data_IF_471160392314
#
_entry.id   IF_471160392314
#
_cell.length_a   1.000
_cell.length_b   1.000
_cell.length_c   1.000
_cell.angle_alpha   90.00
_cell.angle_beta   90.00
_cell.angle_gamma   90.00
#
_symmetry.space_group_name_H-M   'P 1'
#
loop_
_entity.id
_entity.type
_entity.pdbx_description
1 polymer ?
#
# COMPACT_ATOMS: atom_id res chain seq x y z
N UNK A 1 62.54 -12.08 -61.63
CA UNK A 1 62.57 -13.60 -60.86
C UNK A 1 61.72 -14.21 -61.05
N UNK A 2 61.21 -14.84 -61.81
CA UNK A 2 60.77 -16.14 -61.74
C UNK A 2 59.58 -16.63 -60.56
N UNK A 3 58.35 -16.64 -60.80
CA UNK A 3 58.08 -18.04 -62.01
C UNK A 3 56.79 -19.03 -61.52
N UNK A 4 55.69 -18.98 -61.56
CA UNK A 4 55.47 -20.43 -61.96
C UNK A 4 54.50 -20.91 -60.26
N UNK A 5 53.52 -21.64 -60.25
CA UNK A 5 52.32 -22.03 -60.98
C UNK A 5 51.52 -22.98 -60.99
N UNK A 6 49.97 -22.39 -60.97
CA UNK A 6 49.69 -23.33 -61.19
C UNK A 6 49.12 -25.15 -60.85
N UNK A 7 47.89 -25.49 -60.27
CA UNK A 7 47.11 -26.22 -60.78
C UNK A 7 45.48 -26.15 -60.00
N UNK A 8 44.46 -26.47 -60.62
CA UNK A 8 43.30 -26.91 -60.86
C UNK A 8 42.63 -28.20 -60.26
N UNK A 9 42.01 -27.97 -58.90
CA UNK A 9 41.42 -29.42 -58.88
C UNK A 9 40.04 -29.23 -58.32
N UNK A 10 38.97 -29.59 -59.31
CA UNK A 10 37.84 -29.34 -58.95
C UNK A 10 37.57 -30.63 -58.54
N UNK A 11 36.54 -30.88 -57.60
CA UNK A 11 35.42 -32.31 -57.92
C UNK A 11 34.39 -31.50 -56.92
N UNK A 12 33.43 -31.72 -57.53
CA UNK A 12 31.80 -31.60 -56.98
C UNK A 12 31.25 -32.80 -56.25
N UNK A 13 30.42 -32.39 -55.00
CA UNK A 13 29.20 -33.53 -54.99
C UNK A 13 28.75 -32.46 -53.18
N UNK A 14 27.51 -31.96 -53.91
CA UNK A 14 26.51 -32.23 -53.36
C UNK A 14 25.56 -33.36 -54.05
N UNK A 15 24.81 -34.06 -53.38
CA UNK A 15 23.48 -33.59 -52.32
C UNK A 15 22.75 -34.70 -51.60
N UNK A 16 22.55 -33.99 -50.39
CA UNK A 16 21.48 -35.22 -49.65
C UNK A 16 20.39 -34.07 -49.00
N UNK A 17 20.41 -33.22 -48.97
CA UNK A 17 19.57 -32.07 -48.19
C UNK A 17 18.11 -31.59 -48.74
N UNK A 18 18.63 -31.94 -50.14
CA UNK A 18 16.92 -30.89 -50.96
C UNK A 18 15.83 -32.24 -51.54
N UNK A 19 16.11 -34.02 -50.81
CA UNK A 19 15.18 -34.95 -50.44
C UNK A 19 14.13 -35.25 -49.61
N UNK A 20 14.48 -34.62 -48.70
CA UNK A 20 13.39 -34.89 -47.34
C UNK A 20 12.75 -33.81 -47.37
N UNK A 21 12.90 -32.36 -47.84
CA UNK A 21 11.94 -31.36 -47.61
C UNK A 21 10.62 -31.37 -48.73
N UNK A 22 11.13 -32.44 -49.76
CA UNK A 22 10.26 -32.42 -51.03
C UNK A 22 9.05 -33.50 -50.62
N UNK A 23 9.89 -34.70 -49.58
CA UNK A 23 9.10 -35.98 -49.27
C UNK A 23 8.13 -35.17 -48.07
N UNK A 24 7.81 -34.14 -47.44
CA UNK A 24 6.83 -33.73 -46.47
C UNK A 24 5.70 -33.02 -46.80
N UNK A 25 6.11 -32.37 -48.44
CA UNK A 25 4.90 -31.76 -49.15
C UNK A 25 3.50 -32.28 -49.55
N UNK A 26 4.13 -33.56 -49.59
CA UNK A 26 2.51 -34.26 -50.28
C UNK A 26 1.89 -34.90 -49.21
N UNK A 27 1.64 -34.57 -48.24
CA UNK A 27 1.08 -35.15 -46.94
C UNK A 27 0.24 -34.33 -46.48
N UNK A 28 -0.37 -33.65 -46.76
CA UNK A 28 -1.58 -32.38 -46.18
C UNK A 28 -3.13 -32.77 -46.86
N UNK A 29 -3.98 -33.11 -46.03
CA UNK A 29 -5.36 -33.16 -46.98
C UNK A 29 -6.26 -31.61 -47.22
N UNK A 30 -7.04 -31.25 -47.74
CA UNK A 30 -7.22 -29.91 -48.16
C UNK A 30 -7.56 -29.22 -46.57
N UNK A 31 -7.47 -28.04 -46.90
CA UNK A 31 -8.80 -26.71 -46.50
C UNK A 31 -9.43 -27.03 -45.14
N UNK A 32 -8.71 -26.27 -44.11
CA UNK A 32 -9.24 -25.50 -43.18
C UNK A 32 -9.02 -24.25 -42.89
N UNK A 33 -9.39 -23.04 -43.72
CA UNK A 33 -8.95 -21.79 -43.28
C UNK A 33 -9.58 -21.52 -41.67
N UNK A 34 -8.37 -21.99 -41.05
CA UNK A 34 -9.27 -21.36 -39.33
C UNK A 34 -8.76 -19.96 -39.69
N UNK A 35 -9.56 -18.75 -38.99
CA UNK A 35 -9.16 -17.60 -38.99
C UNK A 35 -8.49 -17.16 -37.56
N UNK A 36 -7.71 -16.40 -37.84
CA UNK A 36 -6.64 -15.77 -36.95
C UNK A 36 -7.39 -14.81 -36.27
N UNK A 37 -8.37 -14.82 -36.21
CA UNK A 37 -9.32 -13.47 -35.24
C UNK A 37 -9.24 -14.65 -33.75
N UNK A 38 -9.48 -15.77 -33.34
CA UNK A 38 -9.65 -16.10 -32.08
C UNK A 38 -8.45 -15.73 -31.30
N UNK A 39 -7.11 -15.06 -31.77
CA UNK A 39 -6.18 -15.21 -31.00
C UNK A 39 -6.34 -13.19 -30.44
N UNK A 40 -6.22 -12.56 -31.14
CA UNK A 40 -6.39 -11.26 -30.47
C UNK A 40 -7.60 -11.31 -29.50
N UNK A 41 -8.97 -11.68 -29.84
CA UNK A 41 -10.01 -11.65 -28.73
C UNK A 41 -9.44 -11.90 -27.51
N UNK A 42 -8.32 -12.63 -27.36
CA UNK A 42 -8.17 -13.47 -26.09
C UNK A 42 -7.32 -12.71 -25.44
N UNK A 43 -5.95 -11.97 -26.26
CA UNK A 43 -4.91 -10.61 -26.16
C UNK A 43 -5.87 -9.50 -25.67
N UNK A 44 -6.57 -9.01 -26.17
CA UNK A 44 -7.89 -8.13 -25.81
C UNK A 44 -8.40 -8.54 -24.35
N UNK A 45 -8.79 -9.07 -24.55
CA UNK A 45 -9.69 -9.93 -23.17
C UNK A 45 -8.69 -9.98 -22.24
N UNK A 46 -7.29 -10.31 -21.97
CA UNK A 46 -6.45 -10.61 -20.93
C UNK A 46 -5.98 -9.26 -21.03
N UNK A 47 -5.47 -8.12 -22.07
CA UNK A 47 -5.13 -6.69 -21.45
C UNK A 47 -5.94 -5.96 -19.97
N UNK A 48 -7.62 -6.35 -20.62
CA UNK A 48 -8.83 -5.81 -19.68
C UNK A 48 -8.55 -6.26 -18.21
N UNK A 49 -8.38 -7.23 -17.73
CA UNK A 49 -8.57 -7.63 -16.38
C UNK A 49 -7.48 -7.30 -15.37
N UNK A 50 -6.33 -6.85 -15.60
CA UNK A 50 -5.26 -5.94 -14.88
C UNK A 50 -6.05 -5.19 -13.72
N UNK A 51 -6.35 -3.93 -14.94
CA UNK A 51 -6.89 -2.71 -14.48
C UNK A 51 -7.95 -2.86 -13.78
N UNK A 52 -9.00 -3.77 -14.30
CA UNK A 52 -9.89 -3.91 -13.62
C UNK A 52 -9.71 -4.41 -12.10
N UNK A 53 -9.00 -5.52 -11.98
CA UNK A 53 -8.85 -6.07 -10.76
C UNK A 53 -8.72 -4.76 -9.79
N UNK A 54 -7.81 -3.78 -10.25
CA UNK A 54 -7.46 -2.46 -9.64
C UNK A 54 -8.40 -1.91 -8.97
N UNK A 55 -9.36 -1.28 -9.78
CA UNK A 55 -10.43 -0.97 -9.40
C UNK A 55 -11.13 -1.52 -8.67
N UNK A 56 -11.41 -2.53 -8.76
CA UNK A 56 -12.34 -4.09 -7.79
C UNK A 56 -11.72 -3.67 -6.25
N UNK A 57 -10.21 -3.69 -6.17
CA UNK A 57 -9.55 -3.79 -4.89
C UNK A 57 -9.67 -2.37 -4.75
N UNK A 58 -9.02 -0.87 -4.68
CA UNK A 58 -9.71 0.01 -4.50
C UNK A 58 -10.43 0.57 -4.36
N UNK A 59 -11.98 0.00 -4.87
CA UNK A 59 -13.24 0.37 -4.28
C UNK A 59 -14.19 -0.42 -3.18
N UNK A 60 -13.41 -1.93 -2.93
CA UNK A 60 -13.44 -2.76 -2.24
C UNK A 60 -12.70 -2.09 -1.16
N UNK A 61 -11.71 -1.46 -1.00
CA UNK A 61 -10.64 -0.96 0.11
C UNK A 61 -11.68 0.72 0.59
N UNK A 62 -12.02 1.29 -0.83
CA UNK A 62 -12.93 2.50 -0.12
C UNK A 62 -14.07 2.13 0.71
N UNK A 63 -14.80 1.21 0.49
CA UNK A 63 -15.56 0.44 1.03
C UNK A 63 -15.62 0.24 2.84
N UNK A 64 -14.54 -0.91 2.94
CA UNK A 64 -14.34 -0.94 4.10
C UNK A 64 -13.69 -0.07 4.93
N UNK A 65 -12.95 0.69 4.15
CA UNK A 65 -12.16 1.82 5.28
C UNK A 65 -13.19 3.41 5.34
N UNK A 66 -13.55 3.36 4.55
CA UNK A 66 -14.88 4.61 4.55
C UNK A 66 -15.43 3.71 5.96
N UNK A 67 -15.91 2.83 6.38
CA UNK A 67 -16.59 1.99 7.04
C UNK A 67 -15.89 2.61 8.57
N UNK A 68 -14.54 1.60 8.79
CA UNK A 68 -13.51 1.81 9.66
C UNK A 68 -13.38 3.10 10.24
N UNK A 69 -12.49 3.95 9.33
CA UNK A 69 -11.68 5.00 9.49
C UNK A 69 -12.84 5.92 10.28
N UNK A 70 -14.14 6.04 9.77
CA UNK A 70 -15.08 6.66 10.60
C UNK A 70 -15.40 6.07 12.00
N UNK A 71 -15.90 4.86 12.04
CA UNK A 71 -15.77 3.79 13.51
C UNK A 71 -15.02 4.44 14.06
N UNK A 72 -13.37 4.72 14.00
CA UNK A 72 -12.10 4.85 14.54
C UNK A 72 -12.16 6.09 14.78
N UNK A 73 -12.46 7.25 13.85
CA UNK A 73 -12.56 8.44 14.88
C UNK A 73 -14.04 8.88 15.78
N UNK A 74 -14.57 7.60 15.90
CA UNK A 74 -15.52 8.05 16.98
C UNK A 74 -15.06 7.16 18.24
N UNK A 75 -14.37 6.23 18.01
CA UNK A 75 -14.28 5.60 19.53
C UNK A 75 -13.63 6.22 20.78
N UNK A 76 -13.47 7.30 20.85
CA UNK A 76 -12.80 8.06 22.18
C UNK A 76 -13.71 8.95 22.63
N UNK A 77 -14.84 8.96 21.15
CA UNK A 77 -15.90 9.84 21.56
C UNK A 77 -17.10 9.13 22.46
N UNK A 78 -17.59 7.91 21.46
CA UNK A 78 -18.54 7.10 21.73
C UNK A 78 -18.25 6.18 23.29
N UNK A 79 -17.26 5.57 22.92
CA UNK A 79 -16.73 4.61 23.74
C UNK A 79 -15.99 5.50 24.97
N UNK A 80 -16.59 6.27 25.71
CA UNK A 80 -15.54 6.94 26.64
C UNK A 80 -15.75 6.06 28.56
N UNK A 81 -16.23 5.23 28.39
CA UNK A 81 -16.43 4.28 29.79
C UNK A 81 -14.96 3.92 30.06
N UNK A 82 -14.45 3.90 31.15
CA UNK A 82 -13.13 3.24 31.55
C UNK A 82 -12.18 3.52 30.41
N UNK A 83 -11.89 4.33 29.40
CA UNK A 83 -11.31 4.81 28.06
C UNK A 83 -11.59 3.58 27.41
N UNK A 84 -12.44 2.85 27.01
CA UNK A 84 -12.77 1.54 26.22
C UNK A 84 -11.92 1.66 25.32
N UNK A 85 -12.85 2.68 24.47
CA UNK A 85 -12.42 3.20 23.34
C UNK A 85 -11.04 3.64 22.46
N UNK A 86 -10.13 4.47 23.54
CA UNK A 86 -8.75 4.62 23.33
C UNK A 86 -7.87 3.43 23.51
N UNK A 87 -8.14 2.85 24.63
CA UNK A 87 -7.72 1.44 24.74
C UNK A 87 -7.33 0.24 23.76
N UNK A 88 -8.74 0.60 23.03
CA UNK A 88 -9.04 -0.70 21.94
C UNK A 88 -8.42 -0.54 21.12
N UNK A 89 -8.18 1.02 20.45
CA UNK A 89 -7.43 1.16 19.33
C UNK A 89 -5.70 1.04 20.06
N UNK A 90 -5.05 1.29 21.05
CA UNK A 90 -3.90 0.96 21.23
C UNK A 90 -4.04 -0.53 20.82
N UNK A 91 -4.82 -1.32 21.52
CA UNK A 91 -4.56 -2.68 21.47
C UNK A 91 -4.57 -3.02 20.23
N UNK A 92 -5.03 -2.87 19.04
CA UNK A 92 -5.67 -2.71 17.60
C UNK A 92 -4.07 -2.96 17.01
N UNK A 93 -3.50 -1.62 17.46
CA UNK A 93 -2.19 -1.25 16.38
C UNK A 93 -1.05 -2.12 16.92
N UNK A 94 -1.25 -2.42 18.87
CA UNK A 94 -0.41 -3.32 18.80
C UNK A 94 -0.22 -4.79 18.18
N UNK A 95 -1.72 -5.15 18.43
CA UNK A 95 -1.97 -6.45 17.61
C UNK A 95 -1.53 -6.41 16.33
N UNK A 96 -1.49 -5.28 15.68
CA UNK A 96 -1.56 -5.06 14.14
C UNK A 96 0.45 -5.06 14.35
N UNK A 97 1.10 -4.71 14.93
CA UNK A 97 2.64 -4.60 14.49
C UNK A 97 3.04 -6.09 15.03
N UNK A 98 2.37 -6.52 16.34
CA UNK A 98 2.91 -8.40 16.43
C UNK A 98 2.13 -9.33 15.13
N UNK A 99 1.37 -9.24 14.70
CA UNK A 99 1.42 -10.11 13.68
C UNK A 99 1.45 -10.29 12.47
N UNK A 100 1.96 -8.23 12.07
CA UNK A 100 2.80 -8.17 11.00
C UNK A 100 3.76 -8.91 10.63
N UNK A 101 4.88 -9.69 12.15
CA UNK A 101 5.83 -10.35 11.50
C UNK A 101 5.63 -11.70 11.32
N UNK A 102 4.37 -12.37 10.88
CA UNK A 102 4.12 -13.64 10.51
C UNK A 102 2.94 -13.54 9.52
N UNK A 103 2.73 -12.19 9.03
CA UNK A 103 1.45 -11.67 7.95
C UNK A 103 2.41 -12.65 6.37
N UNK A 104 3.48 -12.20 6.34
CA UNK A 104 4.41 -12.71 5.38
C UNK A 104 4.19 -14.39 4.96
N UNK A 105 4.13 -14.76 5.73
CA UNK A 105 4.03 -16.21 5.49
C UNK A 105 2.54 -16.63 5.84
N UNK A 106 1.86 -15.82 6.13
CA UNK A 106 0.17 -16.44 6.13
C UNK A 106 -0.20 -15.55 4.52
N UNK A 107 0.13 -14.88 4.17
CA UNK A 107 -0.19 -14.09 3.05
C UNK A 107 0.41 -14.91 1.58
N UNK A 108 1.75 -15.57 2.18
CA UNK A 108 2.25 -16.82 1.04
C UNK A 108 1.57 -17.84 1.10
N UNK A 109 1.09 -19.09 2.27
CA UNK A 109 0.10 -19.72 2.11
C UNK A 109 -0.92 -19.81 1.75
N UNK A 110 -1.84 -18.64 1.88
CA UNK A 110 -3.64 -18.40 1.37
C UNK A 110 -3.41 -17.80 -0.15
N UNK A 111 -1.98 -16.82 -0.07
CA UNK A 111 -2.17 -16.72 -1.74
C UNK A 111 -2.83 -15.17 -1.53
N UNK A 112 -2.59 -13.93 -2.05
CA UNK A 112 -3.05 -12.34 -1.94
C UNK A 112 -4.21 -12.52 -1.74
N UNK A 113 -5.16 -12.90 -2.43
CA UNK A 113 -6.75 -12.66 -2.76
C UNK A 113 -7.33 -13.38 -1.27
N UNK A 114 -7.27 -14.69 -1.00
CA UNK A 114 -7.59 -15.46 0.22
C UNK A 114 -7.10 -14.53 1.22
N UNK A 115 -6.07 -13.66 1.37
CA UNK A 115 -5.22 -12.90 2.54
C UNK A 115 -6.55 -12.02 2.98
N UNK A 116 -6.40 -10.86 1.33
CA UNK A 116 -7.85 -10.03 1.82
C UNK A 116 -8.71 -10.19 1.62
N UNK A 117 -9.82 -11.04 1.08
CA UNK A 117 -10.87 -11.91 2.05
C UNK A 117 -11.17 -11.87 3.22
N UNK A 118 -10.44 -12.60 3.73
CA UNK A 118 -9.90 -13.20 5.52
C UNK A 118 -9.63 -11.97 6.30
N UNK A 119 -8.72 -11.10 5.59
CA UNK A 119 -8.36 -9.85 6.41
C UNK A 119 -9.82 -8.91 6.31
N UNK A 120 -11.15 -8.81 5.62
CA UNK A 120 -11.67 -7.93 6.13
C UNK A 120 -12.47 -8.53 6.91
N UNK A 121 -12.72 -9.37 7.16
CA UNK A 121 -13.92 -9.80 8.28
C UNK A 121 -12.87 -9.33 9.67
N UNK A 122 -12.34 -9.11 10.03
CA UNK A 122 -11.62 -8.35 11.12
C UNK A 122 -12.26 -7.06 11.25
N UNK A 123 -12.02 -6.26 10.38
CA UNK A 123 -12.83 -4.67 9.98
C UNK A 123 -14.49 -4.97 10.16
N UNK A 124 -14.94 -6.06 9.57
CA UNK A 124 -16.58 -6.18 10.10
C UNK A 124 -16.71 -6.52 11.15
N UNK A 125 -16.13 -7.39 12.24
CA UNK A 125 -16.16 -7.97 13.63
C UNK A 125 -15.82 -6.73 14.43
N UNK A 126 -15.11 -6.21 14.26
CA UNK A 126 -14.53 -4.73 14.30
C UNK A 126 -15.81 -3.81 14.70
N UNK A 127 -16.34 -3.60 13.65
CA UNK A 127 -17.44 -2.45 13.62
C UNK A 127 -18.55 -3.33 13.99
N UNK A 128 -18.89 -4.59 13.60
CA UNK A 128 -19.92 -5.09 14.54
C UNK A 128 -20.10 -5.12 16.02
N UNK A 129 -19.05 -5.09 16.89
CA UNK A 129 -18.44 -4.97 18.02
C UNK A 129 -19.39 -3.33 18.98
N UNK A 130 -18.97 -2.38 17.99
CA UNK A 130 -19.65 -1.13 18.20
C UNK A 130 -20.93 -1.29 17.72
N UNK A 131 -21.75 -2.14 17.70
CA UNK A 131 -23.20 -2.18 17.90
C UNK A 131 -23.36 -2.29 19.77
N UNK A 132 -22.39 -3.06 20.13
CA UNK A 132 -22.99 -3.76 22.26
C UNK A 132 -21.32 -3.32 22.47
N UNK A 133 -20.78 -2.21 22.59
CA UNK A 133 -19.56 -1.93 22.90
C UNK A 133 -19.33 -2.05 24.52
N UNK A 134 -18.41 -3.14 25.11
CA UNK A 134 -17.75 -3.54 26.09
C UNK A 134 -16.25 -3.89 26.07
N UNK A 135 -15.53 -4.03 26.96
CA UNK A 135 -14.78 -4.85 27.26
C UNK A 135 -14.22 -6.28 26.36
N UNK A 136 -15.79 -7.32 27.11
CA UNK A 136 -15.51 -8.24 26.80
C UNK A 136 -16.04 -8.49 24.50
N UNK A 137 -16.35 -7.61 24.08
CA UNK A 137 -16.84 -7.51 22.48
C UNK A 137 -15.59 -6.92 21.98
N UNK A 138 -15.31 -5.29 22.17
CA UNK A 138 -14.35 -4.67 21.71
C UNK A 138 -13.00 -5.14 21.38
N UNK A 139 -12.20 -5.68 22.90
CA UNK A 139 -10.80 -6.07 23.57
C UNK A 139 -10.68 -6.97 22.29
N UNK A 140 -11.61 -8.55 22.27
CA UNK A 140 -11.01 -9.25 21.36
C UNK A 140 -10.97 -8.96 20.18
N UNK A 141 -12.02 -8.22 19.53
CA UNK A 141 -12.39 -7.92 18.29
C UNK A 141 -11.09 -7.06 17.47
N UNK A 142 -10.67 -6.07 18.72
CA UNK A 142 -9.53 -4.89 18.39
C UNK A 142 -8.07 -6.13 18.14
N UNK A 143 -7.74 -7.10 19.18
CA UNK A 143 -7.05 -8.21 18.50
C UNK A 143 -6.67 -9.18 17.52
N UNK A 144 -8.41 -9.18 17.31
CA UNK A 144 -8.40 -9.98 15.30
C UNK A 144 -8.07 -9.48 14.87
N UNK A 145 -8.99 -8.06 14.81
CA UNK A 145 -8.49 -7.43 13.83
C UNK A 145 -7.27 -6.62 13.60
N UNK A 146 -6.00 -6.67 14.54
CA UNK A 146 -4.74 -6.46 14.58
C UNK A 146 -4.27 -7.52 13.57
N UNK A 147 -4.57 -8.68 14.13
CA UNK A 147 -4.39 -9.98 13.13
C UNK A 147 -4.67 -10.17 11.75
N UNK A 148 -5.96 -9.36 11.36
CA UNK A 148 -6.46 -9.53 9.98
C UNK A 148 -6.03 -8.32 9.14
N UNK A 149 -5.58 -6.96 10.24
CA UNK A 149 -5.10 -6.23 9.39
C UNK A 149 -3.83 -6.50 8.83
N UNK A 150 -2.97 -7.32 9.33
CA UNK A 150 -1.71 -6.96 8.97
C UNK A 150 -1.55 -8.08 8.00
N UNK A 151 -2.79 -9.37 7.40
CA UNK A 151 -2.69 -9.89 6.56
C UNK A 151 -3.49 -9.25 5.21
N UNK A 152 -4.06 -8.31 5.44
CA UNK A 152 -4.47 -7.39 4.51
C UNK A 152 -3.99 -6.60 4.05
N UNK A 153 -3.00 -5.58 4.58
CA UNK A 153 -2.08 -4.74 3.95
C UNK A 153 -0.75 -5.42 3.50
N UNK A 154 -0.46 -6.39 3.88
CA UNK A 154 0.86 -7.09 2.79
C UNK A 154 0.01 -7.70 1.85
N UNK A 155 -0.87 -8.34 2.03
CA UNK A 155 -1.83 -9.03 0.82
C UNK A 155 -2.21 -7.85 0.00
N UNK A 156 -2.50 -6.88 0.11
CA UNK A 156 -2.78 -5.65 -0.70
C UNK A 156 -1.60 -5.19 -1.20
N UNK A 157 -0.56 -5.20 -0.91
CA UNK A 157 0.50 -4.52 -1.67
C UNK A 157 1.18 -5.62 -2.62
N UNK A 158 1.38 -6.66 -2.39
CA UNK A 158 1.40 -7.92 -2.70
C UNK A 158 0.13 -8.28 -4.32
N UNK A 159 -0.61 -7.96 -3.97
CA UNK A 159 -1.65 -8.19 -4.92
C UNK A 159 -1.49 -6.82 -6.33
N UNK A 160 -1.40 -6.05 -5.65
CA UNK A 160 -1.06 -4.45 -6.41
C UNK A 160 -0.07 -4.94 -7.29
N UNK A 161 0.93 -5.02 -6.25
CA UNK A 161 2.63 -5.32 -7.06
C UNK A 161 2.35 -6.15 -8.38
N UNK A 162 1.69 -7.67 -7.75
CA UNK A 162 1.76 -8.50 -8.81
C UNK A 162 0.73 -8.11 -9.72
N UNK A 163 -0.06 -7.42 -9.83
CA UNK A 163 -1.36 -6.93 -11.07
C UNK A 163 -0.30 -6.18 -11.66
N UNK A 164 0.65 -5.24 -11.40
CA UNK A 164 1.54 -4.47 -12.32
C UNK A 164 1.88 -4.82 -12.79
N UNK A 165 3.09 -5.57 -12.48
CA UNK A 165 3.81 -6.61 -13.02
C UNK A 165 3.48 -7.72 -14.70
N UNK A 166 2.05 -8.01 -14.30
CA UNK A 166 1.70 -8.98 -15.14
C UNK A 166 1.02 -8.05 -16.43
N UNK A 167 0.18 -6.54 -16.03
CA UNK A 167 -0.10 -5.90 -16.83
C UNK A 167 1.31 -5.54 -17.66
N UNK A 168 2.01 -5.03 -17.27
CA UNK A 168 3.57 -4.70 -18.18
C UNK A 168 3.86 -5.63 -18.55
N UNK A 169 3.89 -6.71 -18.09
CA UNK A 169 4.28 -7.68 -18.98
C UNK A 169 3.73 -7.96 -20.51
N UNK A 170 2.30 -8.31 -20.11
CA UNK A 170 1.36 -8.36 -20.81
C UNK A 170 1.54 -7.23 -22.05
N UNK A 171 1.46 -6.45 -21.77
CA UNK A 171 1.58 -4.98 -22.73
C UNK A 171 2.95 -4.55 -23.07
N UNK A 172 4.21 -5.12 -22.81
CA UNK A 172 5.67 -4.60 -22.72
C UNK A 172 5.74 -2.86 -22.04
N UNK A 173 5.07 -2.72 -20.89
CA UNK A 173 5.22 -1.84 -20.75
C UNK A 173 6.66 -1.32 -19.74
N UNK A 174 6.81 -0.27 -19.34
CA UNK A 174 7.86 -0.09 -18.25
C UNK A 174 7.20 -0.31 -16.92
N UNK A 175 7.92 -1.30 -16.29
CA UNK A 175 7.50 -2.38 -14.92
C UNK A 175 7.23 -1.28 -13.65
N UNK A 176 8.18 -0.38 -13.61
CA UNK A 176 8.38 0.48 -12.32
C UNK A 176 6.95 1.96 -12.84
N UNK A 177 6.57 2.25 -13.73
CA UNK A 177 5.49 2.91 -14.45
C UNK A 177 4.67 2.40 -14.18
N UNK A 178 4.16 1.34 -14.39
CA UNK A 178 2.79 0.44 -14.17
C UNK A 178 2.83 0.21 -12.73
N UNK A 179 3.89 -0.19 -11.76
CA UNK A 179 3.75 -0.54 -10.37
C UNK A 179 3.12 1.29 -9.53
N UNK A 180 4.29 2.24 -10.11
CA UNK A 180 3.63 3.81 -10.17
C UNK A 180 2.02 3.66 -9.99
N UNK A 181 1.42 3.44 -11.65
CA UNK A 181 0.66 4.34 -11.72
C UNK A 181 -0.48 3.21 -10.89
N UNK A 182 -0.94 1.84 -10.41
CA UNK A 182 -1.36 1.08 -10.02
C UNK A 182 -1.81 1.38 -8.42
N UNK A 183 -0.27 1.83 -7.71
CA UNK A 183 -0.40 2.60 -6.67
C UNK A 183 -1.35 3.74 -6.23
N UNK A 184 -0.95 4.78 -7.28
CA UNK A 184 -1.43 6.49 -7.18
C UNK A 184 -3.02 5.94 -7.46
N UNK A 185 -3.34 5.35 -8.68
CA UNK A 185 -4.44 4.75 -8.69
C UNK A 185 -5.53 4.02 -7.11
N UNK A 186 -4.80 3.39 -6.82
CA UNK A 186 -5.33 2.73 -5.07
C UNK A 186 -5.20 4.01 -4.14
N UNK A 187 -4.18 4.32 -3.92
CA UNK A 187 -4.03 5.48 -2.97
C UNK A 187 -4.69 6.40 -3.36
N UNK A 188 -5.25 6.89 -4.48
CA UNK A 188 -6.07 8.40 -4.54
C UNK A 188 -7.14 7.57 -4.08
N UNK A 189 -7.95 6.80 -4.71
CA UNK A 189 -9.45 6.16 -4.01
C UNK A 189 -9.51 5.94 -2.77
N UNK A 190 -8.28 5.21 -2.29
CA UNK A 190 -7.97 4.88 -0.86
C UNK A 190 -8.01 6.40 -0.10
N UNK A 191 -7.82 7.21 -0.28
CA UNK A 191 -8.00 8.16 0.34
C UNK A 191 -9.47 9.42 0.93
N UNK A 192 -10.21 9.02 0.04
CA UNK A 192 -11.67 9.38 -0.58
C UNK A 192 -12.34 8.78 1.28
N UNK A 193 -12.17 7.48 1.59
CA UNK A 193 -12.77 7.40 2.60
C UNK A 193 -12.61 8.13 4.11
N UNK A 194 -11.58 9.01 3.95
CA UNK A 194 -11.27 9.69 5.03
C UNK A 194 -13.01 11.02 4.73
N UNK A 195 -13.01 11.26 3.47
CA UNK A 195 -14.07 12.68 3.12
C UNK A 195 -15.71 11.50 3.35
N UNK A 196 -15.66 10.58 2.65
CA UNK A 196 -16.76 10.33 2.77
C UNK A 196 -17.37 9.68 4.51
N UNK A 197 -16.58 8.95 4.26
CA UNK A 197 -16.77 8.22 5.68
C UNK A 197 -17.14 9.32 7.15
N UNK A 198 -16.37 10.77 6.95
CA UNK A 198 -16.99 11.78 7.64
C UNK A 198 -18.12 12.35 7.53
N UNK A 199 -18.33 12.34 6.19
CA UNK A 199 -19.59 13.04 5.89
C UNK A 199 -20.80 12.33 5.70
N UNK A 200 -20.97 10.69 5.88
CA UNK A 200 -22.00 9.97 6.30
C UNK A 200 -21.76 10.15 7.84
N UNK A 201 -20.84 10.27 8.61
CA UNK A 201 -21.03 10.44 9.90
C UNK A 201 -21.64 11.46 10.49
N UNK A 202 -21.42 12.95 9.87
CA UNK A 202 -22.04 14.10 9.79
C UNK A 202 -23.65 13.98 9.75
N UNK A 203 -23.74 13.44 8.59
CA UNK A 203 -25.36 12.93 7.88
C UNK A 203 -26.68 12.50 8.76
N UNK A 204 -25.58 11.39 9.31
CA UNK A 204 -26.38 10.37 9.71
C UNK A 204 -26.43 11.22 11.80
N UNK A 205 -25.41 11.80 12.11
CA UNK A 205 -25.47 12.31 13.31
C UNK A 205 -25.92 13.62 14.05
N UNK A 206 -26.08 14.54 13.07
CA UNK A 206 -26.22 15.81 12.56
C UNK A 206 -27.92 16.04 12.89
N UNK A 207 -28.56 15.22 12.31
CA UNK A 207 -30.01 15.18 12.25
C UNK A 207 -30.78 14.28 13.49
N UNK A 208 -29.78 13.98 14.44
CA UNK A 208 -30.38 13.47 15.82
C UNK A 208 -29.94 14.20 17.40
N UNK A 209 -29.99 15.38 16.75
CA UNK A 209 -29.45 16.25 18.16
C UNK A 209 -30.07 16.08 19.56
N UNK A 210 -30.66 15.10 19.48
CA UNK A 210 -31.41 14.66 21.16
C UNK A 210 -30.42 14.15 21.60
N UNK A 211 -29.80 15.34 22.63
CA UNK A 211 -28.92 14.23 23.62
C UNK A 211 -29.15 12.90 24.10
N UNK A 212 -28.27 12.09 23.75
CA UNK A 212 -28.27 11.09 24.28
C UNK A 212 -29.06 9.82 23.69
N UNK A 213 -29.35 10.07 21.94
CA UNK A 213 -30.11 9.21 21.35
C UNK A 213 -28.90 7.81 20.89
N UNK A 214 -29.21 6.80 21.83
CA UNK A 214 -28.36 5.54 20.94
C UNK A 214 -28.91 5.23 19.90
N UNK A 215 -30.12 5.60 18.94
CA UNK A 215 -30.63 5.15 18.31
C UNK A 215 -29.85 5.60 16.98
N UNK A 216 -29.23 6.73 17.21
CA UNK A 216 -28.70 7.50 15.78
C UNK A 216 -27.02 6.76 15.43
N UNK A 217 -26.45 6.42 16.77
CA UNK A 217 -25.37 5.82 16.66
C UNK A 217 -25.18 4.10 16.13
N UNK A 218 -26.32 3.74 16.68
CA UNK A 218 -27.29 2.08 16.29
C UNK A 218 -27.07 2.03 14.48
N UNK A 219 -27.76 2.86 14.24
CA UNK A 219 -27.99 3.26 12.74
C UNK A 219 -26.86 3.66 12.32
N UNK A 220 -25.98 4.27 12.19
CA UNK A 220 -24.23 4.66 12.12
C UNK A 220 -23.26 3.00 11.55
N UNK A 221 -24.16 2.22 12.79
CA UNK A 221 -23.04 1.10 12.66
C UNK A 221 -23.63 0.27 11.77
N UNK A 222 -25.16 0.00 12.04
CA UNK A 222 -25.76 -0.84 10.68
C UNK A 222 -25.42 -0.52 8.95
N UNK A 223 -25.62 1.02 9.30
CA UNK A 223 -25.09 1.16 7.65
C UNK A 223 -23.93 1.38 7.23
N UNK A 224 -22.78 1.33 8.18
CA UNK A 224 -21.52 1.05 8.20
C UNK A 224 -20.71 -0.49 7.72
N UNK A 225 -21.89 -1.25 8.79
CA UNK A 225 -21.68 -2.67 8.36
C UNK A 225 -22.22 -3.55 6.88
N UNK A 226 -23.10 -2.36 6.27
CA UNK A 226 -24.01 -3.10 4.96
C UNK A 226 -22.83 -2.53 4.45
N UNK A 227 -22.40 -1.38 4.08
CA UNK A 227 -21.25 -1.02 3.38
C UNK A 227 -19.92 -1.40 3.38
N UNK A 228 -19.24 -2.13 4.60
CA UNK A 228 -18.40 -2.41 4.74
C UNK A 228 -18.99 -3.91 3.95
N UNK A 229 -19.99 -4.86 4.52
CA UNK A 229 -20.26 -6.30 3.72
C UNK A 229 -19.96 -6.08 2.08
N UNK A 230 -20.51 -4.97 1.78
CA UNK A 230 -20.78 -4.64 0.17
C UNK A 230 -19.28 -5.03 -0.19
N UNK A 231 -18.15 -4.04 0.14
CA UNK A 231 -16.86 -4.11 0.15
C UNK A 231 -16.24 -5.06 0.35
N UNK A 232 -16.78 -6.20 1.18
CA UNK A 232 -16.26 -7.27 1.36
C UNK A 232 -16.66 -8.43 0.09
N UNK A 233 -17.84 -8.58 -0.13
CA UNK A 233 -18.42 -9.14 -1.51
C UNK A 233 -17.60 -8.81 -2.57
N UNK A 234 -17.08 -7.13 -3.14
CA UNK A 234 -16.61 -6.99 -4.12
C UNK A 234 -14.91 -7.76 -4.04
N UNK A 235 -14.50 -7.86 -3.45
CA UNK A 235 -13.37 -8.77 -2.70
C UNK A 235 -13.12 -10.24 -3.47
N UNK A 236 -14.51 -10.58 -3.58
CA UNK A 236 -14.66 -12.05 -3.90
C UNK A 236 -14.26 -11.99 -5.80
N UNK A 237 -14.73 -10.94 -6.21
CA UNK A 237 -14.56 -10.53 -7.69
C UNK A 237 -12.72 -10.63 -7.85
N UNK A 238 -11.81 -10.62 -7.51
CA UNK A 238 -10.92 -10.29 -7.58
C UNK A 238 -10.42 -12.07 -8.07
N UNK A 239 -9.21 -11.61 -8.88
CA UNK A 239 -8.52 -12.94 -9.58
C UNK A 239 -7.60 -13.93 -9.13
N UNK A 240 -7.80 -15.08 -9.04
CA UNK A 240 -6.43 -15.60 -7.69
C UNK A 240 -5.19 -15.03 -9.29
N UNK A 241 -4.14 -14.38 -8.03
CA UNK A 241 -2.74 -14.14 -8.91
C UNK A 241 -1.80 -15.17 -7.85
N UNK A 242 -0.97 -15.84 -8.93
CA UNK A 242 -0.11 -16.91 -9.12
C UNK A 242 0.73 -16.36 -7.54
N UNK A 243 0.78 -16.87 -6.44
CA UNK A 243 2.38 -17.04 -6.00
C UNK A 243 3.69 -17.41 -6.90
N UNK A 244 4.56 -16.47 -6.76
CA UNK A 244 5.63 -17.16 -7.36
C UNK A 244 5.97 -18.86 -7.00
N UNK A 245 5.50 -19.43 -8.41
CA UNK A 245 5.32 -21.47 -8.08
C UNK A 245 7.16 -21.54 -7.17
N UNK A 246 7.75 -21.00 -6.97
CA UNK A 246 9.03 -21.30 -6.52
C UNK A 246 8.63 -20.99 -5.40
N UNK A 247 8.36 -20.45 -4.67
CA UNK A 247 8.05 -20.44 -2.72
C UNK A 247 6.65 -21.31 -2.25
N UNK A 248 5.96 -21.91 -3.57
CA UNK A 248 5.22 -23.20 -3.39
C UNK A 248 5.58 -23.94 -3.00
N UNK A 249 6.71 -23.92 -3.88
CA UNK A 249 7.36 -25.71 -3.76
C UNK A 249 8.39 -25.90 -3.17
N UNK A 250 8.81 -24.76 -1.87
CA UNK A 250 9.70 -25.25 -0.91
C UNK A 250 8.93 -25.31 0.17
N UNK A 251 7.28 -25.13 -0.20
CA UNK A 251 6.71 -25.38 1.30
C UNK A 251 5.88 -26.64 1.20
N UNK A 252 5.25 -27.12 -0.41
CA UNK A 252 4.71 -28.18 -0.18
C UNK A 252 5.67 -29.80 -0.17
N UNK A 253 6.83 -29.82 0.28
CA UNK A 253 7.77 -30.90 0.19
C UNK A 253 8.42 -31.50 0.98
N UNK A 254 7.77 -30.72 2.41
CA UNK A 254 8.11 -30.72 4.05
C UNK A 254 6.95 -30.52 4.68
N UNK A 255 6.88 -32.20 4.98
CA UNK A 255 6.14 -32.62 6.58
C UNK A 255 7.26 -31.91 7.42
N UNK A 256 6.92 -30.35 7.26
CA UNK A 256 7.72 -29.57 8.56
C UNK A 256 6.98 -28.98 9.66
N UNK A 257 7.10 -29.69 10.81
CA UNK A 257 6.38 -29.26 12.04
C UNK A 257 6.44 -27.81 12.24
N UNK A 258 5.19 -27.06 12.74
CA UNK A 258 5.93 -25.33 13.25
C UNK A 258 6.75 -25.41 13.36
N UNK A 259 7.75 -26.10 14.32
CA UNK A 259 9.10 -25.44 14.28
C UNK A 259 10.00 -25.19 13.17
N UNK A 260 9.87 -25.96 12.02
CA UNK A 260 10.38 -25.73 10.45
C UNK A 260 9.65 -24.80 10.36
N UNK A 261 8.46 -24.24 10.03
CA UNK A 261 7.91 -22.94 9.48
C UNK A 261 8.56 -21.97 10.17
N UNK A 262 8.45 -22.02 11.40
CA UNK A 262 8.71 -21.13 12.37
C UNK A 262 10.35 -20.46 12.17
N UNK A 263 11.33 -21.35 11.98
CA UNK A 263 12.71 -21.28 11.66
C UNK A 263 12.91 -20.75 10.12
N UNK A 264 12.17 -20.64 9.38
CA UNK A 264 11.78 -20.48 7.94
C UNK A 264 11.72 -18.81 7.91
N UNK A 265 10.62 -19.12 9.19
CA UNK A 265 9.70 -17.54 8.75
C UNK A 265 11.45 -16.37 9.58
N UNK A 266 11.54 -16.71 10.96
CA UNK A 266 12.73 -16.18 11.56
C UNK A 266 13.71 -15.79 10.28
N UNK A 267 14.53 -16.92 9.30
CA UNK A 267 14.93 -16.20 8.21
C UNK A 267 14.34 -15.60 7.65
N UNK A 268 13.32 -15.71 6.84
CA UNK A 268 12.95 -14.92 6.19
C UNK A 268 12.95 -13.04 6.82
N UNK A 269 12.32 -12.99 7.82
CA UNK A 269 12.38 -11.58 8.84
C UNK A 269 14.09 -11.29 9.00
N UNK A 270 14.62 -12.14 9.16
CA UNK A 270 16.51 -11.71 9.27
C UNK A 270 17.21 -11.49 8.05
N UNK A 271 16.61 -12.54 6.79
CA UNK A 271 16.94 -12.06 5.23
C UNK A 271 16.66 -10.64 5.21
N UNK A 272 15.69 -10.26 5.56
CA UNK A 272 14.88 -9.05 4.83
C UNK A 272 15.53 -7.93 5.53
N UNK A 273 15.70 -7.81 7.52
CA UNK A 273 16.32 -7.22 8.13
C UNK A 273 18.12 -7.20 7.64
N UNK A 274 18.61 -7.94 6.95
CA UNK A 274 19.83 -8.23 6.68
C UNK A 274 20.06 -7.10 5.31
N UNK A 275 18.91 -6.99 4.56
CA UNK A 275 19.05 -6.11 2.67
C UNK A 275 19.68 -5.19 3.16
N UNK A 276 20.56 -4.44 3.12
CA UNK A 276 21.18 -3.08 2.67
C UNK A 276 19.67 -2.07 2.21
N UNK A 277 19.20 -2.27 1.75
CA UNK A 277 18.29 -1.59 0.59
C UNK A 277 16.62 -1.37 1.89
N UNK A 278 16.44 -2.59 2.49
CA UNK A 278 15.16 -2.53 3.34
C UNK A 278 15.88 -1.48 4.48
N UNK A 279 17.48 -1.69 5.35
CA UNK A 279 17.88 -0.82 6.12
C UNK A 279 17.99 0.48 5.81
N UNK A 280 18.01 0.97 4.63
CA UNK A 280 17.82 2.43 4.15
C UNK A 280 16.68 2.57 3.60
N UNK A 281 15.70 2.19 3.67
CA UNK A 281 14.29 2.37 3.97
C UNK A 281 13.43 2.60 4.93
N UNK A 282 14.06 1.73 5.87
CA UNK A 282 13.39 1.28 7.48
C UNK A 282 12.82 2.80 7.73
N UNK A 283 14.11 4.07 8.22
CA UNK A 283 13.81 5.34 8.40
C UNK A 283 12.58 6.14 7.59
N UNK A 284 12.30 6.05 6.42
CA UNK A 284 11.17 6.67 5.83
C UNK A 284 9.63 6.04 6.12
N UNK A 285 9.85 4.54 6.16
CA UNK A 285 8.98 3.91 6.63
C UNK A 285 8.35 4.59 8.15
N UNK A 286 9.61 4.74 8.86
CA UNK A 286 9.28 5.00 10.45
C UNK A 286 8.56 6.16 10.55
N UNK A 287 9.15 7.30 9.49
CA UNK A 287 8.94 8.46 9.28
C UNK A 287 7.38 8.78 8.92
N UNK A 288 6.92 7.68 7.98
CA UNK A 288 5.54 7.93 7.41
C UNK A 288 4.58 7.32 8.52
N UNK A 289 4.50 6.14 9.56
CA UNK A 289 4.25 6.05 10.30
C UNK A 289 3.70 7.45 11.60
N UNK A 290 4.76 7.85 11.69
CA UNK A 290 5.20 8.93 12.57
C UNK A 290 4.07 10.19 11.93
N UNK A 291 4.27 10.67 10.73
CA UNK A 291 3.32 11.42 10.35
C UNK A 291 2.54 10.91 10.12
N UNK A 292 1.94 10.27 10.12
CA UNK A 292 0.60 9.65 9.89
C UNK A 292 -0.31 9.54 11.36
N UNK A 293 0.21 9.34 12.57
CA UNK A 293 0.16 9.58 14.06
C UNK A 293 -0.24 10.77 14.61
N UNK A 294 0.92 11.56 14.00
CA UNK A 294 0.64 13.20 14.53
C UNK A 294 -0.09 13.84 13.86
N UNK A 295 -0.58 13.21 12.34
CA UNK A 295 -2.04 14.22 12.14
C UNK A 295 -2.88 13.71 12.31
N UNK A 296 -2.99 12.63 12.97
CA UNK A 296 -4.72 11.96 13.20
C UNK A 296 -4.62 11.75 14.79
N UNK A 297 -4.02 12.55 15.45
CA UNK A 297 -4.31 13.08 16.87
C UNK A 297 -3.63 14.28 17.01
N UNK A 298 -2.35 14.58 17.24
CA UNK A 298 -1.43 15.87 17.57
C UNK A 298 -2.01 16.92 16.56
N UNK A 299 -1.80 16.97 15.26
CA UNK A 299 -2.04 17.94 14.92
C UNK A 299 -3.61 18.24 14.82
N UNK A 300 -4.85 17.51 14.79
CA UNK A 300 -6.50 17.58 14.72
C UNK A 300 -6.51 18.42 16.85
N UNK A 301 -5.85 17.73 17.30
CA UNK A 301 -5.67 18.30 18.75
C UNK A 301 -5.27 19.52 19.15
N UNK A 302 -3.99 20.27 19.36
CA UNK A 302 -3.47 21.09 18.86
C UNK A 302 -3.36 22.09 17.87
N UNK A 303 -3.61 21.86 17.07
CA UNK A 303 -3.73 22.70 15.84
C UNK A 303 -4.92 23.16 15.43
N UNK A 304 -5.63 22.19 14.97
CA UNK A 304 -7.19 22.63 14.18
C UNK A 304 -8.44 22.84 15.49
N UNK A 305 -8.41 22.21 16.60
CA UNK A 305 -9.32 22.27 17.69
C UNK A 305 -9.60 23.74 17.83
N UNK A 306 -8.10 23.86 18.80
CA UNK A 306 -8.30 25.31 18.92
C UNK A 306 -8.29 26.41 18.21
N UNK A 307 -7.74 26.49 17.34
CA UNK A 307 -7.99 27.27 16.15
C UNK A 307 -9.96 27.39 15.36
N UNK A 308 -9.76 26.61 15.30
CA UNK A 308 -11.42 26.06 14.48
C UNK A 308 -12.37 25.73 14.94
N UNK A 309 -12.18 25.17 16.20
CA UNK A 309 -13.45 24.04 17.02
C UNK A 309 -13.42 22.71 16.29
N UNK A 310 -13.97 21.96 17.21
CA UNK A 310 -14.19 20.44 17.09
C UNK A 310 -14.98 20.17 15.73
N UNK A 311 -15.52 20.95 15.25
CA UNK A 311 -16.46 21.05 14.08
C UNK A 311 -15.34 21.51 12.50
N UNK A 312 -14.13 21.67 13.19
CA UNK A 312 -13.14 21.96 12.12
C UNK A 312 -12.21 21.00 11.52
N UNK A 313 -12.52 19.85 12.47
CA UNK A 313 -11.31 19.13 12.36
C UNK A 313 -11.91 18.27 11.11
N UNK A 314 -13.39 17.94 10.95
CA UNK A 314 -14.17 17.53 9.60
C UNK A 314 -13.34 18.15 8.18
N UNK A 315 -13.84 19.32 8.42
CA UNK A 315 -13.25 19.97 7.06
C UNK A 315 -11.46 20.27 7.37
N UNK A 316 -10.96 20.24 7.86
CA UNK A 316 -9.59 19.66 7.62
C UNK A 316 -8.91 18.55 7.45
N UNK A 317 -9.50 17.29 7.92
CA UNK A 317 -9.39 16.17 7.51
C UNK A 317 -9.84 15.73 5.88
N UNK A 318 -11.09 16.75 5.62
CA UNK A 318 -11.46 16.85 4.11
C UNK A 318 -10.41 17.15 3.56
N UNK A 319 -10.18 18.28 3.64
CA UNK A 319 -8.94 18.95 2.78
C UNK A 319 -7.52 18.09 2.64
N UNK A 320 -7.02 17.31 3.77
CA UNK A 320 -5.60 16.61 4.18
C UNK A 320 -6.05 15.45 3.17
N UNK A 321 -7.37 14.79 3.21
CA UNK A 321 -7.59 13.55 2.30
C UNK A 321 -8.17 13.79 0.75
N UNK A 322 -8.41 15.39 0.59
CA UNK A 322 -8.48 15.76 -0.80
C UNK A 322 -6.57 16.09 -1.14
N UNK A 323 -6.32 16.53 -0.58
CA UNK A 323 -4.77 16.54 -1.31
C UNK A 323 -4.01 15.66 -1.52
N UNK A 324 -4.01 14.03 -0.27
CA UNK A 324 -3.71 13.27 -0.59
C UNK A 324 -4.05 12.20 -1.60
N UNK A 325 -5.23 12.37 -1.67
CA UNK A 325 -6.06 11.29 -3.26
C UNK A 325 -5.35 12.13 -4.41
N UNK A 326 -5.29 13.34 -4.36
CA UNK A 326 -4.99 13.85 -5.89
C UNK A 326 -3.51 14.25 -5.75
N UNK A 327 -2.63 13.85 -4.63
CA UNK A 327 -0.72 13.91 -5.08
C UNK A 327 -0.66 12.09 -5.07
N UNK A 328 -1.23 11.55 -4.41
CA UNK A 328 -1.65 10.08 -4.66
C UNK A 328 -1.59 9.63 -6.15
N UNK A 329 -2.35 10.29 -6.89
CA UNK A 329 -3.09 10.05 -8.36
C UNK A 329 -1.54 10.71 -8.80
N UNK A 330 -1.52 11.35 -8.90
CA UNK A 330 -0.15 12.59 -9.77
C UNK A 330 1.25 11.91 -9.01
N UNK A 331 1.69 11.33 -7.85
CA UNK A 331 3.16 10.83 -7.79
C UNK A 331 3.13 9.86 -8.64
N UNK A 332 2.31 8.64 -8.56
CA UNK A 332 1.88 7.63 -9.15
C UNK A 332 1.65 7.53 -10.92
N UNK A 333 1.37 8.61 -11.06
CA UNK A 333 1.98 8.78 -12.67
C UNK A 333 3.10 8.76 -13.21
N UNK A 334 3.55 10.10 -12.27
CA UNK A 334 5.00 10.59 -12.64
C UNK A 334 6.08 9.84 -12.20
N UNK A 335 5.91 8.23 -11.83
CA UNK A 335 7.00 7.21 -11.69
C UNK A 335 6.90 6.75 -12.28
N UNK A 336 8.45 6.83 -13.05
CA UNK A 336 8.81 5.93 -14.07
C UNK A 336 10.46 4.68 -13.21
N UNK A 337 10.33 5.03 -12.15
CA UNK A 337 11.96 4.60 -11.98
C UNK A 337 12.29 5.09 -10.30
N UNK A 338 13.25 4.25 -9.64
CA UNK A 338 14.06 4.82 -8.72
C UNK A 338 14.09 6.55 -8.85
N UNK A 339 15.15 7.53 -9.93
CA UNK A 339 15.21 8.42 -9.67
C UNK A 339 13.76 9.33 -9.93
N UNK A 340 13.02 8.91 -10.22
CA UNK A 340 11.30 9.75 -9.99
C UNK A 340 11.09 9.81 -9.13
N UNK A 341 11.05 8.62 -8.50
CA UNK A 341 10.46 8.18 -6.92
C UNK A 341 11.62 9.49 -6.17
N UNK A 342 12.99 9.52 -6.43
CA UNK A 342 13.87 10.12 -5.90
C UNK A 342 13.07 11.68 -5.49
N UNK A 343 12.91 12.47 -6.66
CA UNK A 343 12.15 13.29 -6.82
C UNK A 343 10.72 13.96 -5.97
N UNK A 344 9.62 12.95 -6.05
CA UNK A 344 8.73 13.15 -5.93
C UNK A 344 8.49 13.00 -4.23
N UNK A 345 9.33 11.66 -3.60
CA UNK A 345 9.53 12.28 -2.62
C UNK A 345 10.58 12.92 -1.58
N UNK A 346 11.20 13.89 -2.05
CA UNK A 346 12.00 15.00 -2.08
C UNK A 346 11.09 16.28 -1.48
N UNK A 347 9.92 16.43 -3.05
CA UNK A 347 8.90 17.14 -3.34
C UNK A 347 7.99 16.87 -1.61
N UNK A 348 7.24 15.84 -1.53
CA UNK A 348 6.57 15.30 -0.62
C UNK A 348 7.12 15.36 0.94
N UNK A 349 8.41 15.56 1.02
CA UNK A 349 8.94 15.70 2.41
C UNK A 349 9.02 16.88 2.79
N UNK A 350 9.70 17.71 1.70
CA UNK A 350 9.48 19.17 1.84
C UNK A 350 8.58 20.13 1.82
N UNK A 351 7.29 19.72 1.38
CA UNK A 351 5.80 20.25 1.84
C UNK A 351 5.61 19.81 3.30
N UNK A 352 5.87 18.46 3.82
CA UNK A 352 5.98 18.35 5.62
C UNK A 352 7.27 19.01 6.32
N UNK A 353 8.07 19.63 5.61
CA UNK A 353 9.01 20.34 6.78
C UNK A 353 8.75 21.68 6.63
N UNK A 354 8.14 22.37 5.59
CA UNK A 354 7.23 23.82 5.62
C UNK A 354 6.75 23.75 6.66
N UNK A 355 5.30 22.69 7.20
CA UNK A 355 4.51 22.76 7.74
C UNK A 355 5.02 22.83 9.73
N UNK A 356 5.97 21.58 9.57
CA UNK A 356 6.75 21.54 10.34
C UNK A 356 7.36 23.02 11.24
N UNK A 357 8.00 23.64 10.38
CA UNK A 357 8.87 24.73 10.51
C UNK A 357 7.59 26.00 11.12
N UNK A 358 6.29 25.98 9.99
CA UNK A 358 5.34 26.97 10.27
C UNK A 358 5.16 26.45 11.99
N UNK A 359 4.58 25.83 12.22
CA UNK A 359 4.58 25.58 13.76
C UNK A 359 5.23 25.53 14.69
N UNK A 360 6.20 25.03 14.44
CA UNK A 360 8.09 25.69 15.20
C UNK A 360 7.58 27.12 15.18
N UNK A 361 7.77 28.12 14.81
CA UNK A 361 7.56 29.19 14.80
C UNK A 361 6.38 29.98 15.44
N UNK A 362 5.07 29.40 15.55
CA UNK A 362 4.14 29.79 16.03
C UNK A 362 3.29 30.87 14.95
N UNK A 363 3.97 30.68 13.96
CA UNK A 363 3.34 31.28 12.80
C UNK A 363 1.89 31.30 12.79
N UNK A 364 0.89 32.06 13.54
CA UNK A 364 -0.60 32.14 13.04
C UNK A 364 -1.47 33.30 12.31
N UNK A 365 -1.98 32.44 11.87
CA UNK A 365 -2.90 34.25 11.12
C UNK A 365 -4.19 34.06 11.93
N UNK A 366 -4.27 35.30 12.39
CA UNK A 366 -4.83 35.48 13.61
C UNK A 366 -6.47 35.09 13.02
N UNK A 367 -7.52 34.83 14.25
CA UNK A 367 -8.88 34.35 14.42
C UNK A 367 -9.46 34.73 12.95
N UNK A 368 -10.32 33.99 12.59
CA UNK A 368 -11.85 34.32 11.61
C UNK A 368 -11.41 33.56 10.00
N UNK A 369 -11.70 33.76 8.94
CA UNK A 369 -11.93 33.45 7.47
C UNK A 369 -10.52 33.18 7.43
N UNK A 370 -9.60 33.89 7.48
CA UNK A 370 -8.03 34.23 7.18
C UNK A 370 -7.19 32.60 7.85
N UNK A 371 -7.84 32.88 9.22
CA UNK A 371 -7.48 31.44 10.14
C UNK A 371 -7.89 30.34 9.94
N UNK A 372 -8.58 30.12 9.50
CA UNK A 372 -9.72 29.12 8.69
C UNK A 372 -9.03 28.47 7.47
N UNK A 373 -8.38 28.90 6.62
CA UNK A 373 -7.84 28.73 5.51
C UNK A 373 -6.76 28.59 5.54
N UNK A 374 -5.74 29.16 6.47
CA UNK A 374 -4.70 28.88 6.88
C UNK A 374 -4.19 27.75 7.21
N UNK A 375 -5.08 26.86 8.38
CA UNK A 375 -5.19 25.43 8.73
C UNK A 375 -5.87 24.59 7.74
N UNK A 376 -6.30 25.35 6.79
CA UNK A 376 -6.78 24.25 5.60
C UNK A 376 -5.79 23.93 5.07
N UNK A 377 -4.46 25.06 4.39
CA UNK A 377 -3.86 25.18 3.99
C UNK A 377 -2.65 24.11 4.75
N UNK A 378 -2.49 24.24 5.98
CA UNK A 378 -1.61 23.18 6.56
C UNK A 378 -1.92 21.61 6.51
N UNK A 379 -3.08 21.73 6.40
CA UNK A 379 -3.91 20.23 6.33
C UNK A 379 -3.82 19.73 4.99
N UNK A 380 -3.77 20.50 3.93
CA UNK A 380 -3.72 20.29 1.90
C UNK A 380 -2.19 19.26 2.16
N UNK A 381 -1.13 20.66 2.79
CA UNK A 381 0.38 19.90 2.65
C UNK A 381 0.54 19.11 3.39
N UNK A 382 -0.16 18.73 4.65
CA UNK A 382 0.38 17.13 5.39
C UNK A 382 -0.57 16.27 4.46
N UNK A 383 -1.50 16.53 3.19
CA UNK A 383 -2.22 16.02 2.17
C UNK A 383 -1.03 15.40 1.53
N UNK A 384 -0.41 16.24 1.05
CA UNK A 384 0.38 16.34 -0.31
C UNK A 384 1.38 15.08 0.50
N UNK A 385 2.08 15.29 1.26
CA UNK A 385 2.97 14.39 1.81
C UNK A 385 2.80 13.62 2.37
N UNK A 386 1.69 12.78 2.71
CA UNK A 386 1.32 11.46 3.00
C UNK A 386 1.05 10.50 1.69
N UNK A 387 0.26 11.12 0.72
CA UNK A 387 -0.06 11.21 -0.66
C UNK A 387 1.19 10.35 -1.31
N UNK A 388 1.82 11.44 -1.41
CA UNK A 388 3.56 11.06 -1.89
C UNK A 388 4.28 10.05 -1.45
N UNK A 389 4.26 10.09 0.34
CA UNK A 389 5.52 8.69 0.45
C UNK A 389 4.40 7.59 1.01
N UNK A 390 2.70 7.68 1.24
CA UNK A 390 2.32 6.40 1.18
C UNK A 390 2.68 5.56 -0.64
N UNK A 391 1.98 6.06 -1.52
CA UNK A 391 2.34 5.80 -2.97
C UNK A 391 3.48 5.48 -3.30
N UNK A 392 5.18 6.44 -3.25
CA UNK A 392 5.98 5.79 -3.15
C UNK A 392 6.98 4.94 -2.30
N UNK A 393 6.46 5.12 -1.58
CA UNK A 393 7.14 3.11 -0.59
C UNK A 393 6.59 2.26 -1.03
N UNK A 394 4.92 2.51 -1.33
CA UNK A 394 5.17 1.08 -2.10
C UNK A 394 5.31 0.50 -3.27
N UNK A 395 5.38 1.43 -4.30
CA UNK A 395 5.97 1.56 -5.36
C UNK A 395 7.63 0.98 -5.47
N UNK A 396 8.21 1.69 -4.22
CA UNK A 396 9.64 1.51 -3.90
C UNK A 396 9.86 0.33 -3.48
N UNK A 397 9.19 -0.29 -2.47
CA UNK A 397 8.90 -1.52 -2.29
C UNK A 397 8.99 -2.77 -3.15
N UNK A 398 7.93 -2.65 -3.93
CA UNK A 398 7.23 -2.82 -5.29
C UNK A 398 8.58 -3.26 -6.65
N UNK A 399 9.07 -2.27 -6.78
CA UNK A 399 10.57 -2.25 -7.79
C UNK A 399 11.39 -2.94 -7.13
N UNK A 400 12.07 -3.01 -5.62
CA UNK A 400 13.42 -3.07 -5.24
C UNK A 400 13.34 -4.66 -4.75
N UNK A 401 11.98 -5.37 -4.03
CA UNK A 401 12.01 -6.42 -3.43
C UNK A 401 11.03 -7.24 -4.70
N UNK A 402 11.65 -7.70 -5.83
CA UNK A 402 11.42 -8.42 -6.51
C UNK A 402 10.80 -9.84 -6.56
N UNK A 403 11.79 -10.72 -5.35
CA UNK A 403 11.72 -11.89 -5.30
C UNK A 403 11.29 -11.94 -3.37
N UNK A 404 11.20 -11.66 -3.00
CA UNK A 404 10.35 -11.14 -1.57
C UNK A 404 9.52 -10.23 -1.12
N UNK A 405 8.57 -10.02 -1.90
CA UNK A 405 7.62 -8.78 -2.20
C UNK A 405 6.47 -8.82 -0.62
N UNK A 406 6.31 -9.86 -0.79
CA UNK A 406 5.57 -10.55 1.23
C UNK A 406 6.62 -9.82 2.08
N UNK A 407 7.55 -10.28 2.46
CA UNK A 407 8.01 -10.09 3.29
C UNK A 407 8.35 -8.49 3.55
N UNK A 408 8.71 -8.02 2.31
CA UNK A 408 9.33 -6.92 2.15
C UNK A 408 7.91 -5.98 2.65
N UNK A 409 6.74 -5.98 2.18
CA UNK A 409 5.43 -5.43 2.83
C UNK A 409 5.18 -5.65 4.38
N UNK A 410 5.66 -6.83 4.62
CA UNK A 410 5.60 -7.47 5.92
C UNK A 410 6.24 -6.04 7.05
N UNK A 411 7.50 -6.01 6.14
CA UNK A 411 8.42 -5.06 6.97
C UNK A 411 8.08 -3.52 7.11
N UNK A 412 7.29 -3.40 5.91
CA UNK A 412 6.56 -1.99 5.63
C UNK A 412 6.02 -1.78 6.91
N UNK A 413 4.54 -2.55 6.83
CA UNK A 413 3.81 -2.64 7.82
C UNK A 413 4.50 -2.51 9.67
N UNK A 414 5.16 -3.17 9.88
CA UNK A 414 5.72 -3.69 11.49
C UNK A 414 6.44 -2.52 11.62
N UNK A 415 6.99 -1.71 10.65
CA UNK A 415 7.67 -0.21 11.28
C UNK A 415 6.65 0.79 11.05
N UNK A 416 6.06 0.51 10.31
CA UNK A 416 4.87 2.09 9.97
C UNK A 416 4.38 1.79 11.60
N UNK A 417 3.77 0.79 11.80
CA UNK A 417 2.34 0.39 12.77
C UNK A 417 3.53 0.71 14.15
N UNK A 418 4.61 -0.22 13.95
CA UNK A 418 5.44 0.31 15.58
C UNK A 418 5.68 1.99 15.82
N UNK A 419 5.84 2.82 14.91
CA UNK A 419 6.10 3.99 14.95
C UNK A 419 4.54 4.65 14.90
N UNK A 420 3.44 4.33 14.73
CA UNK A 420 2.25 4.73 15.23
C UNK A 420 1.95 4.91 16.54
N UNK A 421 2.13 3.21 17.07
CA UNK A 421 2.05 2.81 18.22
C UNK A 421 2.49 3.65 19.25
N UNK A 422 4.26 3.75 19.15
CA UNK A 422 4.94 4.71 19.85
C UNK A 422 4.16 6.11 20.14
N UNK A 423 3.82 6.63 19.11
CA UNK A 423 3.16 7.80 18.76
C UNK A 423 2.12 7.97 19.82
N UNK A 424 0.78 7.18 19.84
CA UNK A 424 0.27 7.26 20.54
C UNK A 424 0.32 6.87 22.05
N UNK A 425 1.33 5.83 22.35
CA UNK A 425 1.80 5.80 23.97
C UNK A 425 2.60 7.10 24.47
N UNK A 426 3.53 7.53 23.67
CA UNK A 426 4.27 8.93 24.26
C UNK A 426 4.30 9.97 23.71
N UNK A 427 3.34 10.33 22.59
CA UNK A 427 3.07 11.85 22.26
C UNK A 427 2.34 13.04 23.71
N UNK A 428 1.38 12.12 24.42
CA UNK A 428 0.75 12.30 25.17
C UNK A 428 1.46 12.79 26.71
N UNK A 429 3.17 12.07 26.65
CA UNK A 429 3.95 12.40 28.16
C UNK A 429 4.95 13.78 27.51
N UNK A 430 5.02 14.03 26.60
CA UNK A 430 5.93 15.19 25.70
C UNK A 430 4.93 16.19 25.09
N UNK A 431 5.64 17.63 25.78
CA UNK A 431 5.36 18.70 24.94
C UNK A 431 5.12 19.16 23.75
N UNK A 432 4.00 19.57 22.75
CA UNK A 432 3.82 19.49 21.48
C UNK A 432 5.00 20.04 20.38
N UNK A 433 5.85 20.98 21.03
CA UNK A 433 6.80 21.82 20.39
C UNK A 433 7.78 20.70 20.78
N UNK A 434 8.51 19.38 21.31
CA UNK A 434 9.19 18.54 21.39
C UNK A 434 9.09 17.63 20.71
N UNK A 435 7.65 17.05 20.32
CA UNK A 435 6.72 16.67 19.05
C UNK A 435 7.24 17.06 17.90
N UNK A 436 7.14 18.27 17.40
CA UNK A 436 7.25 19.00 16.25
C UNK A 436 8.70 19.12 15.73
N UNK A 437 9.84 19.04 16.96
CA UNK A 437 11.38 18.95 16.60
C UNK A 437 11.26 17.62 16.56
N UNK A 438 11.20 16.55 17.21
CA UNK A 438 11.55 15.52 16.83
C UNK A 438 11.31 14.69 15.77
N UNK A 439 10.06 15.12 14.90
CA UNK A 439 9.73 14.90 13.39
C UNK A 439 10.49 15.74 12.83
N UNK A 440 10.70 16.54 12.58
CA UNK A 440 11.55 17.04 11.99
C UNK A 440 13.24 16.99 12.17
N UNK A 441 13.78 16.45 13.37
CA UNK A 441 14.60 15.60 13.32
C UNK A 441 14.77 14.41 12.28
N UNK A 442 13.48 13.72 12.70
CA UNK A 442 13.51 12.61 11.70
C UNK A 442 13.33 12.87 10.66
N UNK A 443 12.41 13.45 9.99
CA UNK A 443 12.55 14.17 9.04
C UNK A 443 13.69 13.98 8.37
N UNK A 444 14.10 14.98 8.37
CA UNK A 444 16.14 15.21 8.26
C UNK A 444 16.66 14.10 8.01
N UNK A 445 16.75 13.19 8.47
CA UNK A 445 17.19 11.66 9.18
C UNK A 445 17.26 10.81 7.62
N UNK A 446 15.77 10.41 7.80
CA UNK A 446 15.28 10.00 6.93
C UNK A 446 15.42 9.86 5.44
N UNK A 447 15.32 11.56 5.65
CA UNK A 447 15.72 12.00 3.84
C UNK A 447 16.82 11.71 3.42
N UNK A 448 17.75 12.01 4.34
CA UNK A 448 19.44 12.11 4.05
C UNK A 448 19.51 10.40 3.86
N UNK A 449 19.20 9.29 4.45
CA UNK A 449 19.01 7.75 4.44
C UNK A 449 18.95 7.58 3.45
N UNK A 450 17.56 7.69 2.56
CA UNK A 450 16.90 8.00 1.56
C UNK A 450 17.67 7.88 -0.07
N UNK A 451 18.68 9.28 0.30
CA UNK A 451 19.27 9.82 -0.32
C UNK A 451 20.54 8.39 -1.00
N UNK A 452 20.94 8.62 0.23
CA UNK A 452 22.26 7.24 0.03
C UNK A 452 21.49 6.44 -0.40
N UNK A 453 20.35 5.80 -0.42
CA UNK A 453 20.12 4.75 -1.22
C UNK A 453 19.57 4.79 -2.42
N UNK A 454 19.53 5.95 -2.54
CA UNK A 454 18.89 6.66 -4.52
C UNK A 454 20.45 6.06 -4.79
N UNK A 455 21.63 7.16 -4.10
CA UNK A 455 23.16 7.06 -4.92
C UNK A 455 23.52 5.76 -4.80
N UNK A 456 23.32 4.77 -4.12
CA UNK A 456 23.77 3.66 -3.66
C UNK A 456 23.30 2.83 -4.83
N UNK A 457 21.69 2.64 -5.17
CA UNK A 457 21.25 1.67 -5.87
C UNK A 457 21.43 2.62 -7.49
N UNK A 458 21.44 3.51 -7.87
CA UNK A 458 21.77 4.42 -9.31
C UNK A 458 23.18 4.03 -9.76
N UNK A 459 24.18 4.26 -8.56
CA UNK A 459 25.42 3.57 -9.08
C UNK A 459 25.64 1.83 -9.51
N UNK A 460 24.54 1.44 -8.95
CA UNK A 460 24.81 -0.61 -9.72
C UNK A 460 24.67 -0.37 -11.41
N UNK A 461 25.67 -0.76 -11.83
CA UNK A 461 25.97 -1.33 -13.00
C UNK A 461 24.62 -1.89 -13.54
N UNK A 462 23.84 -1.39 -14.50
CA UNK A 462 22.78 -2.01 -15.38
C UNK A 462 23.64 -2.79 -16.19
N UNK A 463 22.96 -4.38 -15.98
CA UNK A 463 23.39 -5.94 -16.43
C UNK A 463 23.66 -5.28 -18.07
N UNK A 464 25.42 -5.08 -18.16
CA UNK A 464 25.66 -5.27 -19.81
C UNK A 464 25.10 -5.85 -20.72
N UNK A 465 24.27 -5.29 -21.88
CA UNK A 465 24.01 -5.89 -22.89
C UNK A 465 25.22 -6.67 -23.23
N UNK A 466 25.53 -7.85 -22.76
CA UNK A 466 26.58 -8.73 -23.49
C UNK A 466 25.75 -10.36 -23.55
N UNK A 467 24.96 -10.39 -24.87
CA UNK A 467 24.85 -11.41 -25.43
C UNK A 467 24.12 -11.31 -26.90
N UNK A 468 24.65 -10.76 -27.50
CA UNK A 468 24.83 -10.35 -29.11
C UNK A 468 25.92 -10.83 -29.90
N UNK A 469 26.46 -11.45 -29.70
CA UNK A 469 27.45 -11.59 -30.98
C UNK A 469 27.55 -13.22 -32.04
#
# INVERSE_FOLDING_TARGET
MTSEGSKFGNINSQPSCNRELQSMASALPGDEETPLVGDISGLEGRKSHHTRDVHILSLAFLLVFLAFGAAQNLQSTLNTEDDLGTTSLGILYLSFTFFSVVASLVVRVLGSKNALLIGTTGYVLYVAANLKPNWYTLVPASVYLGFCASIIWVGEGTYLTSAARSHSTDNNLHEGAVIGDFNGEFWAVYALHQFIGNLITFALLSDNQQEGSTKGTTLLFIVFLFIMTFGAILMCFLRKRGANSKGQQELSGADAGACASLKSLSKSLASALSDVKMLLIIPLIAYSGLQQAFVWAEFTKYVVTPAIGISGVGSSMAAYGAFDGICSLLAGRLTSGLTSITTIVSVGLFAQAVVLVLLLLNFSISSGFLGTVYILFLAGLLGIGDGVLMTQLNALIGILFKHDTEGAFAQLKIWQCATIAIVFFFAPLISFKAVLVIMLALLCFSFCIFLLLALKVGKAPSPSTSQRN
#
